data_IF_680427364285
#
_entry.id   IF_680427364285
#
_cell.length_a   1.000
_cell.length_b   1.000
_cell.length_c   1.000
_cell.angle_alpha   90.00
_cell.angle_beta   90.00
_cell.angle_gamma   90.00
#
_symmetry.space_group_name_H-M   'P 1'
#
loop_
_entity.id
_entity.type
_entity.pdbx_description
1 polymer ?
#
# COMPACT_ATOMS: atom_id res chain seq x y z
N UNK A 1 30.62 1.60 -18.15
CA UNK A 1 29.13 1.51 -18.05
C UNK A 1 28.88 1.43 -16.48
N UNK A 2 28.34 2.54 -16.50
CA UNK A 2 28.09 3.39 -14.99
C UNK A 2 25.89 2.58 -14.81
N UNK A 3 26.14 1.90 -14.69
CA UNK A 3 24.66 0.77 -14.67
C UNK A 3 23.98 0.75 -13.40
N UNK A 4 24.75 1.66 -12.65
CA UNK A 4 23.98 1.37 -10.99
C UNK A 4 23.14 2.79 -10.63
N UNK A 5 22.58 2.71 -11.85
CA UNK A 5 21.12 3.61 -11.45
C UNK A 5 20.10 2.93 -10.85
N UNK A 6 20.06 3.50 -8.89
CA UNK A 6 19.25 3.28 -8.13
C UNK A 6 17.70 3.77 -8.58
N UNK A 7 16.85 3.03 -8.35
CA UNK A 7 15.68 3.42 -8.71
C UNK A 7 14.95 3.18 -7.24
N UNK A 8 14.47 4.69 -6.46
CA UNK A 8 13.98 4.49 -5.36
C UNK A 8 12.43 3.67 -5.70
N UNK A 9 12.01 3.26 -4.37
CA UNK A 9 10.94 2.72 -4.37
C UNK A 9 10.58 3.43 -2.84
N UNK A 10 9.55 4.06 -2.59
CA UNK A 10 8.81 4.72 -1.79
C UNK A 10 7.39 4.16 -1.51
N UNK A 11 7.51 3.32 0.11
CA UNK A 11 6.30 3.31 -0.09
C UNK A 11 5.74 3.62 1.62
N UNK A 12 4.00 3.93 1.76
CA UNK A 12 3.92 3.55 3.08
C UNK A 12 3.85 2.40 4.18
N UNK A 13 4.02 2.60 5.27
CA UNK A 13 4.34 1.94 6.36
C UNK A 13 3.39 0.82 6.17
N UNK A 14 1.86 0.65 5.26
CA UNK A 14 0.55 -0.08 5.11
C UNK A 14 1.24 -0.88 3.92
N UNK A 15 1.70 -0.30 2.71
CA UNK A 15 2.39 -0.90 1.84
C UNK A 15 3.44 -1.95 1.86
N UNK A 16 4.28 -0.92 3.12
CA UNK A 16 5.39 -2.52 3.57
C UNK A 16 5.26 -3.49 3.74
N UNK A 17 4.35 -3.29 4.82
CA UNK A 17 3.97 -4.52 5.74
C UNK A 17 2.72 -5.30 4.30
N UNK A 18 1.83 -4.93 3.61
CA UNK A 18 1.38 -5.95 2.53
C UNK A 18 2.17 -6.78 1.59
N UNK A 19 3.55 -6.19 1.47
CA UNK A 19 4.35 -6.09 0.33
C UNK A 19 5.05 -7.28 1.07
N UNK A 20 5.36 -7.50 2.62
CA UNK A 20 5.84 -8.30 3.01
C UNK A 20 5.58 -9.62 3.41
N UNK A 21 4.18 -9.72 3.72
CA UNK A 21 3.15 -10.64 3.64
C UNK A 21 3.15 -10.89 2.05
N UNK A 22 3.28 -10.36 1.25
CA UNK A 22 2.86 -11.01 -0.17
C UNK A 22 4.39 -11.58 -0.84
N UNK A 23 5.62 -11.11 -0.18
CA UNK A 23 6.97 -11.46 -0.60
C UNK A 23 7.02 -13.28 -0.47
N UNK A 24 6.37 -13.71 1.29
CA UNK A 24 6.56 -14.65 1.84
C UNK A 24 5.49 -15.49 1.52
N UNK A 25 4.41 -14.91 1.13
CA UNK A 25 3.03 -16.15 0.16
C UNK A 25 4.14 -16.69 -1.21
N UNK A 26 4.95 -16.57 -1.57
CA UNK A 26 5.39 -16.59 -2.98
C UNK A 26 6.11 -18.31 -3.05
N UNK A 27 5.89 -18.94 -3.76
CA UNK A 27 6.44 -20.11 -3.73
C UNK A 27 7.95 -20.24 -3.74
N UNK A 28 8.70 -20.94 -2.91
CA UNK A 28 9.75 -21.61 -3.27
C UNK A 28 10.25 -22.03 -3.96
N UNK A 29 11.16 -22.19 -4.58
CA UNK A 29 11.51 -23.43 -5.60
C UNK A 29 12.07 -24.29 -4.47
N UNK A 30 11.42 -25.96 -4.43
CA UNK A 30 12.12 -27.12 -4.26
C UNK A 30 13.79 -27.40 -4.10
N UNK A 31 14.60 -26.91 -5.23
CA UNK A 31 15.54 -27.19 -5.57
C UNK A 31 16.57 -25.93 -6.26
N UNK A 32 17.34 -25.20 -5.11
CA UNK A 32 17.69 -24.00 -5.42
C UNK A 32 19.52 -24.45 -6.26
N UNK A 33 19.94 -25.15 -6.58
CA UNK A 33 21.04 -25.55 -6.99
C UNK A 33 20.98 -25.72 -8.06
N UNK A 34 19.84 -25.65 -9.17
CA UNK A 34 19.47 -25.61 -10.49
C UNK A 34 18.49 -24.55 -11.12
N UNK A 35 18.30 -23.82 -10.28
CA UNK A 35 17.57 -22.39 -11.20
C UNK A 35 18.07 -22.01 -12.33
N UNK A 36 17.25 -21.60 -12.77
CA UNK A 36 17.89 -20.84 -14.45
C UNK A 36 17.87 -19.84 -13.90
N UNK A 37 18.92 -18.61 -14.90
CA UNK A 37 19.62 -17.70 -14.26
C UNK A 37 18.75 -16.29 -13.90
N UNK A 38 17.28 -16.70 -14.67
CA UNK A 38 16.75 -15.43 -13.80
C UNK A 38 15.84 -15.41 -12.77
N UNK A 39 15.61 -17.20 -12.11
CA UNK A 39 15.20 -17.80 -11.08
C UNK A 39 15.43 -17.46 -10.09
N UNK A 40 17.18 -17.91 -10.26
CA UNK A 40 17.73 -17.39 -9.38
C UNK A 40 18.21 -15.56 -9.11
N UNK A 41 18.10 -14.74 -9.86
CA UNK A 41 18.26 -13.45 -9.45
C UNK A 41 17.39 -13.09 -9.26
N UNK A 42 15.82 -13.35 -9.74
CA UNK A 42 14.61 -12.83 -9.02
C UNK A 42 14.31 -13.47 -7.18
N UNK A 43 14.62 -14.81 -7.33
CA UNK A 43 14.55 -15.25 -5.75
C UNK A 43 15.89 -14.25 -4.94
N UNK A 44 17.63 -13.92 -5.48
CA UNK A 44 18.25 -13.16 -4.78
C UNK A 44 17.37 -12.03 -4.13
N UNK A 45 16.82 -11.26 -5.52
CA UNK A 45 16.10 -10.04 -5.30
C UNK A 45 15.04 -10.07 -4.20
N UNK A 46 14.74 -11.45 -4.34
CA UNK A 46 12.43 -11.40 -3.42
C UNK A 46 13.92 -11.47 -2.18
N UNK A 47 14.65 -12.25 -1.58
CA UNK A 47 15.41 -12.28 0.07
C UNK A 47 16.02 -10.49 0.02
N UNK A 48 16.60 -10.38 -0.58
CA UNK A 48 17.18 -8.77 -0.37
C UNK A 48 15.75 -7.64 0.09
N UNK A 49 14.50 -7.91 -0.89
CA UNK A 49 13.32 -6.74 -0.66
C UNK A 49 12.79 -7.62 0.78
N UNK A 50 12.52 -8.36 1.19
CA UNK A 50 12.24 -9.19 2.45
C UNK A 50 13.25 -8.54 3.20
N UNK A 51 14.69 -9.11 3.49
CA UNK A 51 15.64 -8.66 4.23
C UNK A 51 15.52 -6.63 5.08
N UNK A 52 15.26 -6.25 3.86
CA UNK A 52 14.68 -5.04 3.56
C UNK A 52 13.70 -4.19 4.51
N UNK A 53 12.70 -5.55 3.88
CA UNK A 53 11.35 -4.66 4.81
C UNK A 53 11.14 -4.99 6.22
N UNK A 54 11.37 -6.11 6.74
CA UNK A 54 11.98 -6.84 7.98
C UNK A 54 12.68 -6.05 8.51
N UNK A 55 13.74 -5.05 8.29
CA UNK A 55 14.98 -4.38 8.91
C UNK A 55 13.92 -2.97 8.86
N UNK A 56 12.70 -2.92 8.07
CA UNK A 56 11.65 -1.23 8.64
C UNK A 56 10.33 -1.68 9.63
N UNK A 57 10.26 -3.01 9.73
CA UNK A 57 8.99 -3.12 10.25
C UNK A 57 9.67 -4.78 11.96
N UNK A 58 10.13 -3.88 13.05
CA UNK A 58 10.25 -4.76 13.90
C UNK A 58 9.12 -5.45 14.64
N UNK A 59 8.36 -5.24 14.20
CA UNK A 59 7.00 -5.46 15.17
C UNK A 59 6.31 -7.13 14.16
N UNK A 60 7.27 -7.62 13.31
CA UNK A 60 6.57 -8.80 12.50
C UNK A 60 6.57 -9.74 13.50
N UNK A 61 7.08 -9.55 15.04
CA UNK A 61 7.30 -10.76 16.08
C UNK A 61 6.58 -10.22 16.77
N UNK A 62 5.78 -8.96 16.95
CA UNK A 62 4.61 -8.95 17.79
C UNK A 62 3.24 -9.86 17.84
N UNK A 63 2.85 -9.84 18.91
CA UNK A 63 1.95 -10.60 19.10
C UNK A 63 0.51 -10.03 18.45
N UNK A 64 0.81 -8.75 18.15
CA UNK A 64 -0.23 -7.79 17.32
C UNK A 64 -0.24 -7.69 15.77
N UNK A 65 1.07 -8.55 15.23
CA UNK A 65 0.84 -8.45 13.99
C UNK A 65 -0.08 -8.71 13.02
N UNK A 66 -0.89 -9.78 12.88
CA UNK A 66 -1.92 -10.34 12.25
C UNK A 66 -2.62 -9.00 11.82
N UNK A 67 -2.84 -8.23 13.68
CA UNK A 67 -4.34 -7.09 13.95
C UNK A 67 -3.81 -6.00 12.70
N UNK A 68 -2.27 -5.47 13.05
CA UNK A 68 -1.51 -4.49 11.95
C UNK A 68 -1.80 -4.98 10.99
N UNK A 69 -1.69 -6.25 10.16
CA UNK A 69 -1.56 -6.40 8.81
C UNK A 69 -2.92 -6.74 8.40
N UNK A 70 -4.06 -7.07 9.25
CA UNK A 70 -5.36 -6.46 8.68
C UNK A 70 -5.73 -5.03 8.59
N UNK A 71 -5.50 -4.11 9.83
CA UNK A 71 -5.34 -3.20 9.30
C UNK A 71 -4.87 -2.20 7.67
N UNK A 72 -3.58 -2.73 7.65
CA UNK A 72 -2.65 -2.47 6.52
C UNK A 72 -3.12 -2.77 5.22
N UNK A 73 -3.97 -4.31 5.36
CA UNK A 73 -4.84 -4.83 3.87
C UNK A 73 -5.58 -3.49 3.61
N UNK A 74 -6.81 -3.36 4.78
CA UNK A 74 -7.75 -2.59 4.73
C UNK A 74 -7.36 -1.20 4.13
N UNK A 75 -6.32 -0.16 4.66
CA UNK A 75 -5.79 0.90 4.21
C UNK A 75 -5.84 0.69 2.76
N UNK A 76 -4.71 -0.11 2.28
CA UNK A 76 -3.48 -0.09 1.42
C UNK A 76 -5.38 -0.63 -0.23
N UNK A 77 -5.92 -1.65 0.11
CA UNK A 77 -7.22 -1.80 -0.64
C UNK A 77 -8.28 -0.56 -0.96
N UNK A 78 -8.57 0.06 0.63
CA UNK A 78 -9.43 0.88 0.26
C UNK A 78 -9.07 2.53 0.00
N UNK A 79 -7.32 2.97 -0.23
CA UNK A 79 -7.04 4.30 -0.46
C UNK A 79 -7.33 4.30 -1.69
N UNK A 80 -7.89 4.01 -2.80
CA UNK A 80 -8.93 4.71 -3.77
C UNK A 80 -10.51 4.31 -4.04
N UNK A 81 -10.93 5.47 -3.54
CA UNK A 81 -11.90 6.23 -3.71
C UNK A 81 -11.96 7.78 -3.07
N UNK A 82 -11.78 8.66 -4.40
CA UNK A 82 -12.17 9.86 -3.79
C UNK A 82 -13.67 10.40 -3.74
N UNK A 83 -14.26 9.16 -4.16
CA UNK A 83 -16.16 9.91 -4.50
C UNK A 83 -16.85 10.26 -3.10
N UNK A 84 -15.53 9.81 -1.57
CA UNK A 84 -16.41 10.06 -0.81
C UNK A 84 -16.22 11.37 0.25
N UNK A 85 -15.35 12.50 -0.49
CA UNK A 85 -15.26 13.76 0.25
C UNK A 85 -16.43 15.10 -0.31
N UNK A 86 -17.35 14.44 -0.37
CA UNK A 86 -18.65 15.53 -0.41
C UNK A 86 -18.87 15.27 0.95
N UNK A 87 -17.90 15.98 1.64
CA UNK A 87 -18.50 16.87 3.11
C UNK A 87 -19.83 17.19 2.87
N UNK A 88 -21.14 16.94 3.47
CA UNK A 88 -21.74 17.34 4.52
C UNK A 88 -22.73 19.22 4.43
N UNK A 89 -23.56 18.90 4.93
CA UNK A 89 -24.49 19.95 5.94
C UNK A 89 -24.65 21.27 4.68
N UNK A 90 -26.11 21.22 4.38
CA UNK A 90 -26.64 22.36 4.96
C UNK A 90 -26.26 24.12 4.64
N UNK A 91 -27.08 24.51 3.46
CA UNK A 91 -27.09 26.37 3.62
C UNK A 91 -28.57 25.78 2.61
N UNK A 92 -29.53 26.06 4.09
CA UNK A 92 -30.79 26.59 3.44
C UNK A 92 -30.60 27.63 2.63
N UNK A 93 -31.35 27.51 1.56
CA UNK A 93 -31.99 28.72 0.71
C UNK A 93 -33.02 29.56 1.68
N UNK A 94 -33.49 30.43 1.95
CA UNK A 94 -34.41 30.60 2.67
C UNK A 94 -35.67 31.51 1.14
N UNK A 95 -37.51 31.03 1.50
CA UNK A 95 -37.88 31.27 0.29
C UNK A 95 -37.66 33.04 -0.08
N UNK A 96 -37.63 32.55 -1.24
CA UNK A 96 -37.89 34.26 -2.24
C UNK A 96 -39.09 34.14 -2.48
N UNK A 97 -39.79 35.28 -1.48
CA UNK A 97 -41.16 36.07 -1.80
C UNK A 97 -40.89 37.27 -3.10
N UNK A 98 -42.09 37.22 -3.73
CA UNK A 98 -41.89 38.27 -5.14
C UNK A 98 -41.82 39.29 -4.45
N UNK A 99 -40.82 40.44 -5.65
CA UNK A 99 -41.28 41.91 -5.98
C UNK A 99 -42.10 42.25 -6.65
N UNK A 100 -43.17 43.03 -5.99
CA UNK A 100 -44.05 44.34 -6.17
C UNK A 100 -43.16 44.79 -7.11
N UNK A 101 -44.80 45.47 -8.06
CA UNK A 101 -44.50 46.43 -9.26
C UNK A 101 -43.64 47.43 -9.18
N UNK A 102 -42.67 48.38 -9.97
CA UNK A 102 -42.64 50.23 -10.03
C UNK A 102 -43.53 50.36 -10.66
N UNK A 103 -44.18 51.63 -10.01
CA UNK A 103 -44.97 52.35 -10.41
C UNK A 103 -44.91 52.76 -11.75
#
# INVERSE_FOLDING_TARGET
MDDDQMIPLDLSESEALVMLEWLDRLEEPENLDGLPPFESAALRLRWDLEAMLESAHPYVFASDYESRLETAIDEVRDETTPEDCVEDATQRRPTAGPPTPVN
#
